data_IF_732113919765
#
_entry.id   IF_732113919765
#
_cell.length_a   1.000
_cell.length_b   1.000
_cell.length_c   1.000
_cell.angle_alpha   90.00
_cell.angle_beta   90.00
_cell.angle_gamma   90.00
#
_symmetry.space_group_name_H-M   'P 1'
#
loop_
_entity.id
_entity.type
_entity.pdbx_description
1 polymer ?
#
# COMPACT_ATOMS: atom_id res chain seq x y z
N UNK A 1 -29.75 -3.12 4.81
CA UNK A 1 -28.05 -2.27 5.68
C UNK A 1 -28.06 -3.62 6.13
N UNK A 2 -27.80 -3.82 7.56
CA UNK A 2 -27.33 -5.28 8.09
C UNK A 2 -27.67 -6.65 7.16
N UNK A 3 -28.22 -7.03 6.33
CA UNK A 3 -28.86 -8.36 5.56
C UNK A 3 -27.61 -8.81 4.44
N UNK A 4 -26.62 -7.57 4.00
CA UNK A 4 -25.70 -8.57 2.96
C UNK A 4 -24.53 -8.18 3.36
N UNK A 5 -23.98 -7.45 4.42
CA UNK A 5 -22.69 -7.50 5.53
C UNK A 5 -22.11 -8.81 5.58
N UNK A 6 -22.68 -9.97 6.00
CA UNK A 6 -22.31 -11.10 6.06
C UNK A 6 -22.04 -11.84 5.01
N UNK A 7 -22.78 -11.71 3.95
CA UNK A 7 -22.48 -12.13 2.59
C UNK A 7 -21.31 -11.60 1.91
N UNK A 8 -20.77 -10.41 2.23
CA UNK A 8 -19.59 -9.87 1.64
C UNK A 8 -18.66 -10.17 2.51
N UNK A 9 -19.25 -10.31 3.45
CA UNK A 9 -17.78 -10.47 4.60
C UNK A 9 -17.95 -12.09 4.99
N UNK A 10 -17.81 -13.26 4.02
CA UNK A 10 -17.78 -14.53 4.39
C UNK A 10 -16.38 -14.44 3.45
N UNK A 11 -15.42 -14.54 4.24
CA UNK A 11 -13.48 -15.07 4.19
C UNK A 11 -13.40 -15.11 2.91
N UNK A 12 -13.67 -14.81 1.22
CA UNK A 12 -13.17 -14.40 0.20
C UNK A 12 -13.51 -14.15 -0.89
N UNK A 13 -13.89 -12.64 -0.21
CA UNK A 13 -13.56 -11.40 -0.63
C UNK A 13 -12.23 -10.62 -0.70
N UNK A 14 -11.10 -11.00 -1.58
CA UNK A 14 -9.99 -10.82 -1.03
C UNK A 14 -9.07 -9.28 -0.87
N UNK A 15 -10.15 -8.50 -1.08
CA UNK A 15 -10.27 -7.26 -1.20
C UNK A 15 -11.78 -6.35 -1.19
N UNK A 16 -11.21 -5.96 0.67
CA UNK A 16 -13.05 -5.09 0.88
C UNK A 16 -12.98 -4.21 0.20
N UNK A 17 -12.57 -3.15 -0.24
CA UNK A 17 -12.57 -2.19 -1.43
C UNK A 17 -13.59 -2.96 -2.14
N UNK A 18 -13.55 -3.59 -2.71
CA UNK A 18 -14.89 -4.29 -4.15
C UNK A 18 -15.81 -5.08 -3.30
N UNK A 19 -16.36 -4.86 -2.31
CA UNK A 19 -17.01 -5.17 -1.00
C UNK A 19 -18.13 -3.65 -1.61
N UNK A 20 -17.11 -2.64 -1.35
CA UNK A 20 -17.58 -1.22 -1.11
C UNK A 20 -17.70 -0.88 -2.31
N UNK A 21 -17.52 -0.92 -3.60
CA UNK A 21 -17.81 -1.07 -4.78
C UNK A 21 -18.99 -1.47 -4.98
N UNK A 22 -19.22 -2.45 -5.19
CA UNK A 22 -20.62 -3.27 -5.18
C UNK A 22 -21.92 -2.52 -4.63
N UNK A 23 -21.40 -2.38 -3.27
CA UNK A 23 -22.75 -1.85 -2.48
C UNK A 23 -23.02 -0.37 -3.03
N UNK A 24 -22.27 0.78 -3.31
CA UNK A 24 -21.91 1.81 -3.58
C UNK A 24 -23.34 1.66 -5.25
N UNK A 25 -22.60 0.90 -6.11
CA UNK A 25 -23.03 0.87 -7.34
C UNK A 25 -24.54 -0.17 -7.43
N UNK A 26 -25.02 -0.69 -6.51
CA UNK A 26 -26.22 -1.25 -6.33
C UNK A 26 -27.40 -0.33 -5.88
N UNK A 27 -26.63 0.33 -4.57
CA UNK A 27 -27.50 1.51 -4.10
C UNK A 27 -27.79 2.30 -5.07
N UNK A 28 -27.02 2.86 -5.91
CA UNK A 28 -27.33 4.13 -6.98
C UNK A 28 -28.42 3.19 -8.20
N UNK A 29 -27.84 2.06 -8.36
CA UNK A 29 -29.24 1.47 -9.50
C UNK A 29 -30.48 1.55 -9.05
N UNK A 30 -30.24 1.02 -7.58
CA UNK A 30 -31.81 0.89 -6.56
C UNK A 30 -32.27 2.35 -6.85
N UNK A 31 -31.57 3.43 -6.29
CA UNK A 31 -31.91 4.61 -5.84
C UNK A 31 -32.87 5.21 -7.58
N UNK A 32 -31.52 5.64 -8.09
CA UNK A 32 -32.25 5.57 -9.81
C UNK A 32 -33.45 5.04 -9.89
N UNK A 33 -34.09 3.91 -10.04
CA UNK A 33 -34.81 3.17 -10.38
C UNK A 33 -35.80 3.37 -9.68
N UNK A 34 -36.13 4.08 -8.24
CA UNK A 34 -37.12 4.62 -7.75
C UNK A 34 -37.35 6.12 -8.17
N UNK A 35 -36.61 6.81 -8.83
CA UNK A 35 -36.70 8.56 -9.20
C UNK A 35 -37.33 8.75 -10.45
N UNK A 36 -38.37 9.75 -10.63
CA UNK A 36 -38.29 10.00 -11.50
C UNK A 36 -38.67 11.52 -11.76
N UNK A 37 -38.11 12.40 -12.84
CA UNK A 37 -37.43 11.93 -14.27
C UNK A 37 -35.89 11.33 -13.79
N UNK A 38 -35.79 10.29 -15.05
CA UNK A 38 -34.68 8.92 -15.24
C UNK A 38 -33.43 10.02 -14.61
N UNK A 39 -33.05 9.20 -13.38
CA UNK A 39 -31.58 9.86 -12.64
C UNK A 39 -31.00 8.75 -12.98
N UNK A 40 -29.11 9.01 -13.84
CA UNK A 40 -28.46 7.66 -13.96
C UNK A 40 -27.98 7.59 -12.63
N UNK A 41 -27.25 6.23 -12.43
CA UNK A 41 -26.65 5.51 -11.39
C UNK A 41 -25.17 6.13 -11.13
N UNK A 42 -24.46 6.76 -12.24
CA UNK A 42 -23.35 7.63 -12.09
C UNK A 42 -23.38 8.99 -11.65
N UNK A 43 -24.72 9.77 -12.47
CA UNK A 43 -25.17 10.74 -11.24
C UNK A 43 -25.01 10.40 -9.51
N UNK A 44 -25.58 9.98 -9.36
CA UNK A 44 -25.62 9.14 -7.63
C UNK A 44 -24.83 8.70 -7.19
N UNK A 45 -23.61 8.39 -7.99
CA UNK A 45 -22.13 8.07 -7.13
C UNK A 45 -21.52 9.29 -7.68
N UNK A 46 -21.78 10.22 -7.97
CA UNK A 46 -21.09 11.47 -8.38
C UNK A 46 -21.53 12.91 -6.89
N UNK A 47 -22.65 12.14 -6.68
CA UNK A 47 -23.42 13.16 -5.75
C UNK A 47 -23.22 11.96 -4.10
N UNK A 48 -22.41 10.78 -4.05
CA UNK A 48 -22.28 10.24 -2.51
C UNK A 48 -20.97 10.52 -2.42
N UNK A 49 -19.83 10.82 -3.89
CA UNK A 49 -18.89 11.16 -3.90
C UNK A 49 -18.42 12.86 -3.08
N UNK A 50 -19.39 13.41 -3.84
CA UNK A 50 -19.19 15.11 -3.18
C UNK A 50 -19.70 14.92 -1.66
N UNK A 51 -20.98 14.23 -1.36
CA UNK A 51 -21.53 13.98 -0.23
C UNK A 51 -20.31 13.58 1.14
N UNK A 52 -19.96 12.66 0.72
CA UNK A 52 -18.94 11.98 1.57
C UNK A 52 -17.67 12.97 1.65
N UNK A 53 -17.21 13.41 0.82
CA UNK A 53 -15.90 14.71 1.45
C UNK A 53 -16.18 15.56 2.27
N UNK A 54 -17.87 15.87 1.74
CA UNK A 54 -18.32 17.62 2.68
C UNK A 54 -18.64 15.98 4.26
N UNK A 55 -19.16 15.13 4.70
CA UNK A 55 -18.87 14.91 5.98
C UNK A 55 -17.49 14.41 6.36
N UNK A 56 -16.76 13.77 5.48
CA UNK A 56 -15.80 13.66 5.87
C UNK A 56 -14.53 14.86 6.38
N UNK A 57 -14.82 16.03 5.19
CA UNK A 57 -14.21 16.79 6.18
C UNK A 57 -14.13 17.45 7.37
N UNK A 58 -15.70 17.45 7.50
CA UNK A 58 -16.33 18.41 8.90
C UNK A 58 -16.46 17.10 10.07
N UNK A 59 -16.24 15.89 9.72
CA UNK A 59 -15.52 14.76 10.52
C UNK A 59 -14.28 15.02 11.40
N UNK A 60 -13.73 15.42 10.31
CA UNK A 60 -12.06 15.78 10.14
C UNK A 60 -11.61 16.87 11.35
N UNK A 61 -12.73 17.87 10.91
CA UNK A 61 -12.32 19.54 11.77
C UNK A 61 -13.16 19.07 12.90
N UNK A 62 -13.84 18.09 13.57
CA UNK A 62 -14.42 18.09 14.96
C UNK A 62 -16.30 18.38 14.86
N UNK A 63 -16.24 18.58 13.87
CA UNK A 63 -17.71 19.36 13.18
C UNK A 63 -18.42 18.45 13.61
N UNK A 64 -18.32 17.27 13.49
CA UNK A 64 -19.02 15.92 13.51
C UNK A 64 -19.28 15.91 11.85
N UNK A 65 -19.88 14.43 11.81
CA UNK A 65 -19.98 13.75 10.20
C UNK A 65 -21.28 13.87 9.76
N UNK A 66 -22.08 15.11 10.19
CA UNK A 66 -23.79 14.93 9.80
C UNK A 66 -24.08 16.41 9.12
N UNK A 67 -24.69 16.56 8.15
CA UNK A 67 -24.43 17.81 7.04
C UNK A 67 -25.96 18.41 7.27
N UNK A 68 -26.28 19.61 7.38
CA UNK A 68 -27.31 19.94 7.14
C UNK A 68 -27.86 19.78 6.15
N UNK A 69 -29.94 19.95 5.89
CA UNK A 69 -30.64 20.15 5.24
C UNK A 69 -29.58 21.06 3.84
N UNK A 70 -29.27 22.58 4.24
CA UNK A 70 -29.05 22.83 3.08
C UNK A 70 -27.81 22.45 2.50
N UNK A 71 -26.91 22.30 3.19
CA UNK A 71 -25.74 21.61 2.59
C UNK A 71 -25.98 20.26 1.25
N UNK A 72 -27.04 19.68 1.81
CA UNK A 72 -27.28 18.67 1.50
C UNK A 72 -27.96 18.54 0.02
N UNK A 73 -29.21 19.80 0.01
CA UNK A 73 -29.82 20.18 -1.04
C UNK A 73 -28.59 21.33 -2.11
N UNK A 74 -27.54 21.69 -1.45
CA UNK A 74 -26.63 22.47 -2.18
C UNK A 74 -25.27 20.85 -3.01
N UNK A 75 -25.51 19.86 -2.26
CA UNK A 75 -25.08 18.64 -3.10
C UNK A 75 -25.66 18.20 -4.19
N UNK A 76 -26.92 18.09 -4.05
CA UNK A 76 -28.23 17.66 -4.95
C UNK A 76 -27.89 18.56 -6.11
N UNK A 77 -28.03 20.31 -6.21
CA UNK A 77 -28.20 20.85 -6.89
C UNK A 77 -26.72 21.14 -7.89
N UNK A 78 -25.55 20.84 -7.18
CA UNK A 78 -24.40 20.66 -7.80
C UNK A 78 -24.37 19.30 -8.90
N UNK A 79 -24.74 18.46 -8.53
CA UNK A 79 -24.95 17.38 -8.88
C UNK A 79 -25.88 16.92 -10.34
N UNK A 80 -26.84 18.42 -10.08
CA UNK A 80 -28.00 18.02 -11.19
C UNK A 80 -29.35 17.00 -10.84
N UNK A 81 -29.46 16.86 -9.40
CA UNK A 81 -30.19 15.47 -9.24
C UNK A 81 -31.19 16.38 -8.24
N UNK A 82 -32.84 16.08 -8.43
CA UNK A 82 -33.97 16.33 -7.56
C UNK A 82 -34.00 15.50 -6.25
N UNK A 83 -33.84 14.88 -5.55
CA UNK A 83 -34.14 14.12 -4.27
C UNK A 83 -35.08 14.62 -3.57
N UNK A 84 -35.81 15.50 -4.03
CA UNK A 84 -37.10 16.18 -3.46
C UNK A 84 -37.99 14.89 -2.84
N UNK A 85 -38.17 14.44 -3.83
CA UNK A 85 -39.13 13.26 -3.59
C UNK A 85 -38.62 12.03 -3.31
N UNK A 86 -37.11 11.52 -3.08
CA UNK A 86 -36.53 10.86 -2.18
C UNK A 86 -37.14 10.38 -1.38
N UNK A 87 -37.31 8.98 -0.92
CA UNK A 87 -37.55 8.47 0.12
C UNK A 87 -36.53 7.39 0.62
N UNK A 88 -35.49 7.67 1.59
CA UNK A 88 -34.60 6.56 2.10
C UNK A 88 -35.24 5.53 2.32
N UNK A 89 -34.87 4.40 1.69
CA UNK A 89 -35.22 3.14 2.16
C UNK A 89 -34.16 2.37 2.92
N UNK A 90 -34.48 0.87 2.94
CA UNK A 90 -33.23 -0.06 3.83
C UNK A 90 -32.07 -0.16 2.65
N UNK A 91 -32.06 0.30 1.41
CA UNK A 91 -30.65 0.39 0.61
C UNK A 91 -30.14 2.12 0.17
N UNK A 92 -30.52 3.25 1.14
CA UNK A 92 -30.01 4.07 1.28
C UNK A 92 -28.54 4.21 1.84
N UNK A 93 -27.63 5.26 1.17
CA UNK A 93 -26.14 4.96 1.93
C UNK A 93 -26.08 6.22 2.85
N UNK A 94 -27.34 6.97 2.89
CA UNK A 94 -27.26 8.01 3.65
C UNK A 94 -28.49 8.10 5.02
N UNK A 95 -29.00 8.49 5.86
CA UNK A 95 -29.62 8.76 7.00
C UNK A 95 -29.54 10.18 7.81
N UNK A 96 -30.91 10.36 8.67
CA UNK A 96 -31.02 11.48 8.94
C UNK A 96 -30.38 10.67 10.46
N UNK A 97 -29.55 11.89 11.72
CA UNK A 97 -29.75 11.67 12.68
C UNK A 97 -30.70 12.20 13.50
N UNK A 98 -30.43 12.30 15.24
CA UNK A 98 -31.71 12.80 15.82
C UNK A 98 -32.28 14.05 15.61
N UNK A 99 -31.02 14.98 14.97
CA UNK A 99 -31.53 16.45 14.82
C UNK A 99 -31.91 16.82 13.25
N UNK A 100 -32.53 15.54 12.45
CA UNK A 100 -32.29 15.81 11.45
C UNK A 100 -31.47 16.40 10.35
N UNK A 101 -30.30 15.92 10.38
CA UNK A 101 -28.83 16.76 9.61
C UNK A 101 -28.55 14.73 8.97
N UNK A 102 -28.45 15.01 7.75
CA UNK A 102 -27.53 13.60 7.08
C UNK A 102 -25.99 13.54 7.28
N UNK A 103 -26.25 12.45 7.33
CA UNK A 103 -24.95 11.55 7.30
C UNK A 103 -24.79 9.96 6.26
N UNK A 104 -23.47 9.49 6.23
CA UNK A 104 -23.85 8.30 5.66
C UNK A 104 -23.87 6.78 7.06
N UNK A 105 -24.77 5.74 6.78
CA UNK A 105 -25.24 5.45 7.25
C UNK A 105 -24.00 3.99 7.87
N UNK A 106 -23.19 4.08 6.84
CA UNK A 106 -21.80 3.68 7.40
C UNK A 106 -20.33 4.55 7.30
N UNK A 107 -19.69 4.09 7.74
CA UNK A 107 -18.21 5.29 8.26
C UNK A 107 -17.60 4.84 6.53
N UNK A 108 -17.64 3.30 6.81
CA UNK A 108 -16.91 2.41 6.02
C UNK A 108 -17.20 2.70 4.01
N UNK A 109 -18.32 2.91 4.29
CA UNK A 109 -18.71 3.83 2.70
C UNK A 109 -18.73 4.85 2.66
N UNK A 110 -18.48 5.78 3.33
CA UNK A 110 -18.33 7.19 3.45
C UNK A 110 -16.57 7.09 2.73
N UNK A 111 -15.65 6.20 3.76
CA UNK A 111 -14.23 7.04 3.59
C UNK A 111 -14.03 6.07 2.10
N UNK A 112 -14.68 4.86 1.84
CA UNK A 112 -14.20 4.33 0.43
C UNK A 112 -14.71 4.85 -0.74
N UNK A 113 -16.29 6.06 -0.62
CA UNK A 113 -16.61 7.68 -1.47
C UNK A 113 -15.33 8.64 -1.56
N UNK A 114 -15.05 8.75 -0.27
CA UNK A 114 -14.08 9.88 -0.25
C UNK A 114 -12.62 9.54 -0.71
N UNK A 115 -12.16 7.93 -1.16
CA UNK A 115 -11.12 7.62 -1.41
C UNK A 115 -11.29 7.57 -3.33
N UNK A 116 -12.37 7.34 -3.50
CA UNK A 116 -12.94 7.75 -4.84
C UNK A 116 -12.58 9.04 -5.34
N UNK A 117 -12.99 9.99 -4.53
CA UNK A 117 -13.08 11.35 -4.47
C UNK A 117 -12.17 12.09 -4.86
N UNK A 118 -11.02 11.41 -3.74
CA UNK A 118 -9.65 11.74 -4.00
C UNK A 118 -8.90 11.50 -5.38
N UNK A 119 -8.82 10.12 -5.59
CA UNK A 119 -8.16 10.05 -7.41
C UNK A 119 -8.58 10.82 -8.42
N UNK A 120 -10.14 11.32 -8.34
CA UNK A 120 -10.40 12.46 -9.11
C UNK A 120 -10.17 13.77 -9.45
N UNK A 121 -9.65 14.38 -7.65
CA UNK A 121 -9.71 15.58 -7.05
C UNK A 121 -8.30 15.66 -5.88
N UNK A 122 -7.27 15.25 -6.48
CA UNK A 122 -6.35 14.86 -5.08
C UNK A 122 -6.28 16.25 -4.54
N UNK A 123 -5.45 17.20 -5.44
CA UNK A 123 -5.45 18.49 -4.95
C UNK A 123 -6.07 19.40 -3.61
N UNK A 124 -7.44 18.64 -3.84
CA UNK A 124 -8.62 19.17 -2.89
C UNK A 124 -8.22 18.80 -1.80
N UNK A 125 -7.54 17.49 -1.28
CA UNK A 125 -7.03 16.92 -0.51
C UNK A 125 -5.77 17.82 0.43
N UNK A 126 -5.36 18.50 0.29
CA UNK A 126 -3.83 19.35 0.99
C UNK A 126 -4.68 19.89 2.20
N UNK A 127 -3.39 19.23 3.10
CA UNK A 127 -3.66 19.88 4.54
C UNK A 127 -5.13 18.70 4.93
N UNK A 128 -5.54 18.09 4.32
CA UNK A 128 -6.49 16.85 4.96
C UNK A 128 -6.22 15.87 5.92
N UNK A 129 -6.50 15.73 7.24
CA UNK A 129 -6.13 14.53 8.00
C UNK A 129 -6.68 12.89 7.21
N UNK A 130 -6.29 11.84 7.09
CA UNK A 130 -6.53 10.69 6.41
C UNK A 130 -6.73 9.74 7.78
N UNK A 131 -7.83 8.87 7.74
CA UNK A 131 -8.08 8.26 8.84
C UNK A 131 -7.26 7.13 8.35
N UNK A 132 -6.81 5.74 9.08
CA UNK A 132 -5.93 4.91 8.63
C UNK A 132 -7.04 4.00 7.79
N UNK A 133 -8.34 3.61 7.54
CA UNK A 133 -9.13 3.17 6.95
C UNK A 133 -9.03 3.71 5.07
N UNK A 134 -9.33 5.27 5.33
CA UNK A 134 -9.01 5.98 3.81
C UNK A 134 -7.41 6.02 3.51
N UNK A 135 -6.43 5.63 4.15
CA UNK A 135 -5.22 5.45 3.54
C UNK A 135 -5.24 4.21 3.38
N UNK A 136 -5.53 3.44 4.21
CA UNK A 136 -5.83 2.04 3.27
C UNK A 136 -6.48 1.82 1.78
N UNK A 137 -7.57 1.95 1.56
CA UNK A 137 -8.43 2.14 0.65
C UNK A 137 -7.99 2.68 -0.43
N UNK A 138 -6.95 3.65 -0.46
CA UNK A 138 -5.99 4.77 -1.20
C UNK A 138 -4.98 3.52 -1.81
N UNK A 139 -4.09 3.23 -0.75
CA UNK A 139 -3.27 2.13 -0.99
C UNK A 139 -3.03 1.06 -1.49
N UNK A 140 -4.52 0.83 -1.52
CA UNK A 140 -4.44 -1.16 -2.13
C UNK A 140 -5.51 -0.21 -3.54
N UNK A 141 -5.59 0.62 -3.63
CA UNK A 141 -5.95 1.48 -5.29
C UNK A 141 -4.72 1.55 -5.76
N UNK A 142 -3.78 2.41 -5.61
CA UNK A 142 -2.51 2.29 -6.20
C UNK A 142 -1.83 1.30 -6.29
N UNK A 143 -1.76 0.31 -5.64
CA UNK A 143 -1.32 -0.78 -5.92
C UNK A 143 -1.89 -1.49 -7.19
N UNK A 144 -3.27 -1.63 -7.36
CA UNK A 144 -4.36 -2.18 -8.19
C UNK A 144 -3.88 -1.38 -9.77
N UNK A 145 -4.08 -0.60 -9.96
CA UNK A 145 -3.57 0.83 -10.38
C UNK A 145 -2.17 0.20 -11.35
N UNK A 146 -1.05 0.07 -10.69
CA UNK A 146 0.54 0.33 -10.90
C UNK A 146 0.37 -1.33 -11.24
N UNK A 147 -0.13 -2.27 -10.83
CA UNK A 147 -0.60 -3.41 -11.29
C UNK A 147 -1.10 -3.64 -12.96
N UNK A 148 -2.11 -2.81 -13.03
CA UNK A 148 -2.94 -3.09 -14.38
C UNK A 148 -1.88 -2.03 -15.18
N UNK A 149 -1.03 -1.54 -14.73
CA UNK A 149 0.13 -0.70 -15.98
C UNK A 149 0.09 0.49 -16.08
N UNK A 150 -0.76 1.25 -15.23
CA UNK A 150 -1.02 3.07 -15.22
C UNK A 150 0.63 3.61 -14.46
N UNK A 151 0.85 3.97 -14.41
CA UNK A 151 2.45 4.93 -14.19
C UNK A 151 1.36 5.60 -12.96
N UNK A 152 1.75 5.92 -11.63
CA UNK A 152 1.17 7.03 -10.95
C UNK A 152 1.66 8.02 -10.82
N UNK A 153 1.67 8.51 -12.25
CA UNK A 153 1.66 10.14 -12.38
C UNK A 153 2.01 11.02 -11.21
N UNK A 154 3.10 11.37 -10.82
CA UNK A 154 4.02 11.48 -8.93
C UNK A 154 2.84 12.79 -7.91
N UNK A 155 2.06 12.65 -8.39
CA UNK A 155 0.88 13.95 -7.89
C UNK A 155 0.18 13.28 -6.23
N UNK A 156 -0.44 11.72 -6.74
CA UNK A 156 -1.19 11.54 -5.55
C UNK A 156 -0.59 11.47 -4.49
N UNK A 157 0.61 10.97 -4.44
CA UNK A 157 1.13 10.41 -2.90
C UNK A 157 1.68 11.82 -2.43
N UNK A 158 1.70 12.96 -3.54
CA UNK A 158 1.44 14.64 -2.56
C UNK A 158 0.41 14.80 -1.94
N UNK A 159 -0.48 14.92 -1.98
CA UNK A 159 -1.95 15.11 -1.90
C UNK A 159 -2.66 14.38 -0.26
N UNK A 160 -2.02 13.67 -0.37
CA UNK A 160 -2.40 12.50 0.64
C UNK A 160 -1.46 12.40 2.03
N UNK A 161 -2.01 12.06 3.12
CA UNK A 161 -1.31 11.59 4.28
C UNK A 161 -1.03 10.01 4.02
N UNK A 162 -0.07 9.67 3.91
CA UNK A 162 0.26 7.98 3.89
C UNK A 162 1.50 7.32 4.53
N UNK A 163 1.35 8.96 6.16
CA UNK A 163 2.53 7.74 7.25
C UNK A 163 2.02 6.86 7.61
N UNK A 164 1.03 5.98 7.49
CA UNK A 164 0.60 4.89 8.32
C UNK A 164 1.62 3.84 7.35
N UNK A 165 2.05 4.25 5.82
CA UNK A 165 2.58 3.27 5.15
C UNK A 165 3.74 3.28 5.14
N UNK A 166 4.92 4.41 5.55
CA UNK A 166 5.80 4.70 5.27
C UNK A 166 6.64 4.42 6.13
N UNK A 167 7.68 3.49 5.95
CA UNK A 167 8.21 2.97 6.68
C UNK A 167 9.91 3.01 6.23
N UNK A 168 10.85 4.10 7.45
CA UNK A 168 12.07 4.18 7.37
C UNK A 168 13.15 2.99 7.91
N UNK A 169 13.94 2.22 7.13
CA UNK A 169 15.05 1.57 7.08
C UNK A 169 16.18 1.91 7.15
N UNK A 170 17.47 1.10 8.17
CA UNK A 170 18.70 1.68 8.06
C UNK A 170 18.63 1.12 6.66
N UNK A 171 19.88 2.16 6.49
CA UNK A 171 20.43 2.19 5.19
C UNK A 171 22.09 1.79 5.24
N UNK A 172 22.58 1.52 6.18
CA UNK A 172 23.95 1.40 6.32
C UNK A 172 23.75 -0.23 7.74
N UNK A 173 24.84 -1.06 7.75
CA UNK A 173 24.47 -2.26 8.67
C UNK A 173 24.74 -1.76 9.85
N UNK A 174 24.41 -2.55 10.74
CA UNK A 174 24.92 -2.29 12.31
C UNK A 174 25.84 -1.57 12.90
N UNK A 175 26.86 -1.97 12.00
CA UNK A 175 27.93 -2.26 13.05
C UNK A 175 29.49 -2.18 11.98
N UNK A 176 29.91 -0.96 11.70
CA UNK A 176 31.03 -1.23 11.25
C UNK A 176 31.77 -1.32 12.15
N UNK A 177 32.27 -2.49 12.65
CA UNK A 177 33.21 -2.92 13.39
C UNK A 177 34.28 -3.92 12.90
N UNK A 178 35.96 -3.71 13.28
CA UNK A 178 36.77 -4.00 12.99
C UNK A 178 36.49 -5.98 13.40
N UNK A 179 37.89 -5.86 11.71
CA UNK A 179 37.21 -7.11 11.66
C UNK A 179 37.35 -8.61 13.08
N UNK A 180 37.73 -8.44 14.23
CA UNK A 180 37.62 -8.99 15.50
C UNK A 180 36.76 -8.50 16.42
N UNK A 181 35.79 -7.47 15.82
CA UNK A 181 34.58 -7.14 17.04
C UNK A 181 33.02 -7.51 16.34
N UNK A 182 32.90 -8.40 15.41
CA UNK A 182 31.72 -8.35 14.87
C UNK A 182 30.34 -8.97 16.19
N UNK A 183 29.83 -8.31 16.63
CA UNK A 183 28.33 -8.52 17.08
C UNK A 183 27.34 -9.01 16.15
N UNK A 184 27.24 -10.34 16.34
CA UNK A 184 26.12 -10.76 15.58
C UNK A 184 24.61 -10.32 15.43
N UNK A 185 24.01 -9.23 14.75
CA UNK A 185 22.77 -8.67 14.84
C UNK A 185 21.88 -10.00 14.54
N UNK A 186 20.74 -10.23 16.04
CA UNK A 186 20.14 -10.77 16.07
C UNK A 186 18.82 -10.75 15.00
N UNK A 187 18.20 -11.79 15.00
CA UNK A 187 17.06 -11.57 14.08
C UNK A 187 15.97 -11.13 14.95
N UNK A 188 15.64 -11.60 15.66
CA UNK A 188 14.66 -10.96 16.80
C UNK A 188 14.68 -9.66 17.18
N UNK A 189 15.69 -9.01 17.13
CA UNK A 189 15.98 -7.80 17.47
C UNK A 189 15.00 -6.52 16.70
N UNK A 190 15.59 -7.26 15.03
CA UNK A 190 14.88 -6.60 13.82
C UNK A 190 13.12 -6.44 14.14
N UNK A 191 13.38 -7.59 14.17
CA UNK A 191 11.55 -8.31 14.42
C UNK A 191 10.98 -7.74 15.47
N UNK A 192 11.01 -7.22 16.67
CA UNK A 192 10.71 -6.94 17.98
C UNK A 192 10.95 -5.32 17.50
N UNK A 193 10.93 -4.54 16.58
CA UNK A 193 11.12 -2.78 16.52
C UNK A 193 10.18 -2.97 14.96
N UNK A 194 9.70 -3.58 14.01
CA UNK A 194 9.48 -3.99 13.09
C UNK A 194 8.37 -5.39 12.79
N UNK A 195 7.21 -5.13 11.74
CA UNK A 195 6.13 -5.73 11.91
C UNK A 195 6.47 -6.12 10.33
N UNK A 196 7.55 -6.89 10.43
CA UNK A 196 8.24 -7.98 9.41
C UNK A 196 7.35 -9.13 9.50
N UNK A 197 7.57 -10.00 7.69
CA UNK A 197 7.48 -11.89 8.37
C UNK A 197 8.86 -12.35 8.58
N UNK A 198 8.74 -13.44 9.14
CA UNK A 198 9.25 -14.12 9.03
C UNK A 198 9.29 -15.65 9.29
N UNK A 199 9.51 -16.59 8.52
CA UNK A 199 8.34 -17.68 8.52
C UNK A 199 8.74 -18.74 9.95
N UNK A 200 9.63 -18.20 10.72
CA UNK A 200 10.32 -19.14 11.43
C UNK A 200 10.19 -18.23 13.30
N UNK A 201 10.39 -16.81 12.81
CA UNK A 201 10.23 -16.61 14.36
C UNK A 201 8.77 -15.41 14.33
N UNK A 202 8.03 -15.29 13.32
CA UNK A 202 6.71 -14.22 13.14
C UNK A 202 6.27 -14.86 11.90
N UNK A 203 5.59 -16.12 11.83
CA UNK A 203 4.75 -16.87 10.86
C UNK A 203 3.49 -15.99 10.64
N UNK A 204 2.80 -15.48 11.50
CA UNK A 204 1.79 -14.99 11.53
C UNK A 204 1.94 -12.99 11.33
N UNK A 205 2.97 -12.81 11.18
CA UNK A 205 3.15 -11.49 10.80
C UNK A 205 2.39 -11.24 9.23
N UNK A 206 2.09 -10.46 9.17
CA UNK A 206 1.45 -9.60 7.59
C UNK A 206 2.90 -9.06 6.78
N UNK A 207 3.87 -9.04 7.46
CA UNK A 207 4.78 -8.27 6.92
C UNK A 207 4.63 -6.83 6.23
N UNK A 208 5.40 -6.07 5.22
CA UNK A 208 4.79 -4.60 5.34
C UNK A 208 3.81 -4.98 4.44
N UNK A 209 2.95 -3.67 3.68
CA UNK A 209 2.15 -3.43 2.63
C UNK A 209 2.93 -2.66 1.89
N UNK A 210 3.76 -3.39 1.17
CA UNK A 210 4.23 -2.45 0.26
C UNK A 210 3.52 -1.89 -1.06
N UNK A 211 4.49 -0.72 -1.94
CA UNK A 211 3.93 0.04 -2.71
C UNK A 211 5.05 0.18 -3.34
N UNK A 212 4.68 -1.28 -4.63
CA UNK A 212 5.69 -1.50 -5.61
C UNK A 212 5.75 -0.79 -6.60
N UNK A 213 6.43 0.21 -7.21
CA UNK A 213 6.33 0.68 -8.56
C UNK A 213 7.08 0.44 -9.84
N UNK A 214 7.16 -0.49 -10.97
CA UNK A 214 8.08 -0.85 -11.71
C UNK A 214 8.48 0.33 -12.74
N UNK A 215 9.51 0.77 -13.31
CA UNK A 215 9.84 1.95 -13.76
C UNK A 215 10.98 1.63 -14.82
N UNK A 216 11.03 2.69 -16.22
CA UNK A 216 12.54 2.25 -16.78
C UNK A 216 13.48 3.47 -16.52
N UNK A 217 14.16 3.52 -15.83
CA UNK A 217 15.18 4.76 -15.74
C UNK A 217 16.48 4.50 -16.31
N UNK A 218 16.88 5.26 -17.17
CA UNK A 218 17.72 5.58 -18.15
C UNK A 218 18.32 3.95 -18.85
N UNK A 219 16.93 3.53 -19.69
CA UNK A 219 16.68 1.91 -20.36
C UNK A 219 17.10 0.98 -19.16
N UNK A 220 17.11 1.15 -18.02
CA UNK A 220 17.49 -0.11 -17.13
C UNK A 220 16.32 -0.19 -16.13
N UNK A 221 15.09 -1.42 -15.96
CA UNK A 221 14.12 -2.07 -15.10
C UNK A 221 14.07 -1.76 -13.71
N UNK A 222 14.08 -0.76 -13.19
CA UNK A 222 13.63 -1.00 -11.72
C UNK A 222 12.68 -0.83 -11.25
N UNK A 223 12.62 -0.97 -9.34
CA UNK A 223 11.30 -0.80 -9.01
C UNK A 223 11.63 -0.38 -7.93
N UNK A 224 10.55 1.22 -7.91
CA UNK A 224 10.52 2.34 -6.42
C UNK A 224 9.47 1.47 -5.79
N UNK A 225 10.26 1.47 -4.20
CA UNK A 225 8.87 1.18 -2.95
C UNK A 225 8.95 2.49 -2.44
N UNK A 226 7.74 2.70 -3.05
CA UNK A 226 7.12 3.81 -1.66
C UNK A 226 6.66 3.72 -0.08
N UNK A 227 6.52 2.31 0.03
CA UNK A 227 6.46 1.89 1.42
C UNK A 227 7.87 2.20 2.41
N UNK A 228 9.11 1.82 1.71
CA UNK A 228 10.20 2.21 2.21
C UNK A 228 11.05 3.57 1.63
N UNK A 229 10.33 3.85 0.73
CA UNK A 229 11.34 5.10 -0.16
C UNK A 229 12.31 4.97 -0.65
N UNK A 230 12.83 3.42 -1.22
CA UNK A 230 13.78 3.01 -1.68
C UNK A 230 13.52 1.98 -3.48
N UNK A 231 14.88 1.85 -4.09
CA UNK A 231 14.81 2.05 -4.80
C UNK A 231 15.75 0.42 -5.86
N UNK A 232 14.87 -0.40 -5.83
CA UNK A 232 15.49 -1.95 -6.08
C UNK A 232 15.89 -1.78 -7.60
N UNK A 233 16.78 -2.88 -8.19
CA UNK A 233 17.33 -3.05 -9.44
C UNK A 233 16.28 -4.75 -9.66
N UNK A 234 15.79 -4.58 -11.01
CA UNK A 234 15.12 -5.38 -11.91
C UNK A 234 15.69 -6.40 -12.34
N UNK A 235 16.95 -5.93 -12.66
CA UNK A 235 18.21 -6.75 -13.50
C UNK A 235 18.53 -8.26 -12.93
N UNK A 236 18.80 -9.19 -13.80
CA UNK A 236 19.86 -10.54 -13.53
C UNK A 236 20.87 -10.40 -14.42
N UNK A 237 21.91 -9.36 -14.10
CA UNK A 237 23.07 -9.09 -14.81
C UNK A 237 23.75 -9.88 -14.28
N UNK A 238 23.89 -10.56 -12.74
CA UNK A 238 24.58 -11.24 -11.73
C UNK A 238 24.42 -12.77 -11.63
N UNK A 239 24.97 -13.32 -12.03
CA UNK A 239 24.79 -14.89 -11.33
C UNK A 239 25.15 -15.29 -9.78
N UNK A 240 24.72 -15.97 -9.58
CA UNK A 240 25.38 -16.27 -7.90
C UNK A 240 27.17 -16.56 -7.96
N UNK A 241 27.18 -15.51 -7.24
CA UNK A 241 28.90 -14.81 -6.96
C UNK A 241 28.99 -15.35 -5.38
N UNK A 242 30.27 -15.67 -4.76
CA UNK A 242 31.09 -14.96 -3.31
C UNK A 242 30.80 -14.02 -3.28
N UNK A 243 30.47 -13.25 -2.09
CA UNK A 243 30.16 -12.02 -1.72
C UNK A 243 31.16 -11.21 -2.03
N UNK A 244 32.79 -11.46 -1.03
CA UNK A 244 33.97 -11.43 -1.46
C UNK A 244 34.35 -10.81 -2.75
N UNK A 245 33.61 -10.98 -4.08
CA UNK A 245 33.92 -11.21 -4.94
C UNK A 245 33.27 -9.84 -5.70
N UNK A 246 31.96 -10.11 -5.29
CA UNK A 246 30.91 -8.92 -5.47
C UNK A 246 30.96 -7.63 -5.09
N UNK A 247 31.74 -7.64 -3.45
CA UNK A 247 32.24 -6.47 -2.67
C UNK A 247 32.85 -5.57 -3.78
N UNK A 248 33.84 -5.97 -4.84
CA UNK A 248 34.81 -4.68 -5.70
C UNK A 248 34.04 -4.92 -6.97
N UNK A 249 33.01 -5.61 -7.34
CA UNK A 249 31.87 -5.00 -8.52
C UNK A 249 31.69 -3.74 -7.84
N UNK A 250 30.79 -3.73 -6.94
CA UNK A 250 29.94 -2.61 -6.80
C UNK A 250 30.38 -1.96 -6.54
N UNK A 251 31.75 -1.45 -6.16
CA UNK A 251 32.28 0.26 -6.27
C UNK A 251 32.18 0.35 -7.35
N UNK A 252 31.98 -0.34 -8.63
CA UNK A 252 32.37 0.55 -10.22
C UNK A 252 30.53 0.52 -10.50
N UNK A 253 29.81 -0.58 -10.43
CA UNK A 253 28.45 -0.23 -11.03
C UNK A 253 28.09 0.82 -10.99
N UNK A 254 27.60 0.72 -12.35
CA UNK A 254 26.40 2.32 -12.53
C UNK A 254 25.06 1.80 -12.98
N UNK A 255 24.58 1.12 -12.70
CA UNK A 255 23.24 0.58 -13.13
C UNK A 255 22.16 1.71 -13.05
N UNK A 256 21.35 1.86 -14.41
CA UNK A 256 20.48 3.15 -14.51
C UNK A 256 21.10 4.19 -14.45
N UNK A 257 22.41 4.33 -14.68
CA UNK A 257 22.78 5.59 -14.28
C UNK A 257 23.15 6.25 -12.88
N UNK A 258 23.00 5.46 -11.94
CA UNK A 258 23.37 6.10 -10.68
C UNK A 258 24.48 4.91 -9.94
N UNK A 259 25.42 5.44 -8.92
CA UNK A 259 26.51 5.23 -8.74
C UNK A 259 26.45 4.41 -6.75
N UNK A 260 25.45 4.85 -6.10
CA UNK A 260 25.33 4.69 -4.73
C UNK A 260 24.35 3.33 -4.87
N UNK A 261 24.47 2.42 -5.50
CA UNK A 261 23.58 1.35 -5.26
C UNK A 261 24.30 0.32 -4.38
N UNK A 262 23.84 -0.18 -3.43
CA UNK A 262 24.68 -1.37 -2.47
C UNK A 262 23.52 -2.39 -1.95
N UNK A 263 24.15 -3.35 -1.37
CA UNK A 263 23.53 -4.35 -0.27
C UNK A 263 22.73 -3.68 -0.09
N UNK A 264 21.62 -4.44 0.10
CA UNK A 264 20.25 -4.23 1.54
C UNK A 264 20.70 -4.53 2.54
N UNK A 265 20.23 -4.00 3.56
CA UNK A 265 21.00 -4.19 5.13
C UNK A 265 19.69 -5.23 5.36
N UNK A 266 19.91 -6.11 6.81
CA UNK A 266 19.32 -7.33 7.35
C UNK A 266 17.86 -6.44 7.28
N UNK A 267 17.43 -5.33 7.27
CA UNK A 267 15.88 -4.89 7.85
C UNK A 267 15.29 -4.70 6.16
N UNK A 268 15.93 -4.30 5.32
CA UNK A 268 15.81 -4.02 4.19
C UNK A 268 15.39 -5.58 3.59
N UNK A 269 16.29 -6.65 3.49
CA UNK A 269 15.88 -8.06 3.19
C UNK A 269 14.60 -8.37 3.93
N UNK A 270 14.66 -8.32 5.18
CA UNK A 270 13.66 -9.04 6.05
C UNK A 270 12.21 -8.45 5.29
N UNK A 271 12.51 -6.83 4.78
CA UNK A 271 11.04 -6.19 4.83
C UNK A 271 10.83 -6.91 3.30
N UNK A 272 11.59 -7.27 2.55
CA UNK A 272 10.82 -8.18 1.33
C UNK A 272 10.06 -9.26 1.46
N UNK A 273 10.20 -10.04 2.88
CA UNK A 273 9.78 -11.34 2.91
C UNK A 273 8.18 -11.28 2.99
N UNK A 274 7.09 -11.67 2.47
CA UNK A 274 5.84 -11.13 2.64
C UNK A 274 5.24 -12.96 2.73
N UNK A 275 4.17 -12.80 3.66
CA UNK A 275 3.54 -14.31 3.72
C UNK A 275 2.96 -14.93 2.15
N UNK A 276 3.31 -16.18 2.00
CA UNK A 276 3.16 -16.44 0.65
C UNK A 276 1.72 -16.40 0.31
N UNK A 277 0.95 -16.15 -0.76
CA UNK A 277 -0.07 -15.93 -1.23
C UNK A 277 0.14 -17.00 -2.84
N UNK A 278 -0.58 -18.02 -2.52
CA UNK A 278 -0.78 -19.35 -3.32
C UNK A 278 0.72 -20.29 -3.47
N UNK A 279 1.37 -19.79 -4.86
CA UNK A 279 2.33 -20.87 -5.40
C UNK A 279 3.60 -19.98 -5.31
N UNK A 280 3.98 -18.75 -5.14
CA UNK A 280 5.07 -18.29 -5.30
C UNK A 280 5.68 -18.03 -3.70
N UNK A 281 7.11 -18.10 -4.08
CA UNK A 281 8.07 -17.79 -2.93
C UNK A 281 7.48 -16.39 -2.48
N UNK A 282 8.18 -16.33 -0.85
CA UNK A 282 7.32 -15.70 0.51
C UNK A 282 8.51 -13.88 0.14
N UNK A 283 8.02 -13.92 -1.09
CA UNK A 283 8.57 -12.41 -2.32
C UNK A 283 7.29 -12.07 -3.02
N UNK A 284 6.67 -10.56 -2.55
CA UNK A 284 6.06 -9.82 -3.48
C UNK A 284 6.11 -10.38 -4.74
N UNK A 285 5.39 -10.24 -5.79
CA UNK A 285 5.38 -10.76 -7.11
C UNK A 285 5.97 -9.72 -8.36
N UNK A 286 5.88 -8.13 -7.71
CA UNK A 286 6.55 -6.93 -8.04
C UNK A 286 8.05 -7.09 -8.45
N UNK A 287 8.32 -7.58 -7.14
CA UNK A 287 10.16 -8.20 -7.33
C UNK A 287 10.56 -9.54 -7.78
N UNK A 288 9.45 -9.94 -7.89
CA UNK A 288 9.51 -11.96 -8.34
C UNK A 288 10.56 -11.85 -9.85
N UNK A 289 11.66 -12.50 -9.64
CA UNK A 289 12.58 -12.47 -10.32
C UNK A 289 13.25 -14.06 -10.03
N UNK A 290 13.60 -14.90 -11.32
CA UNK A 290 14.20 -16.22 -10.26
C UNK A 290 14.57 -16.47 -9.33
N UNK A 291 15.67 -15.43 -8.83
CA UNK A 291 15.91 -15.26 -7.38
C UNK A 291 15.53 -15.31 -6.03
N UNK A 292 15.63 -17.00 -6.24
CA UNK A 292 15.27 -17.51 -4.72
C UNK A 292 16.08 -16.83 -3.42
N UNK A 293 17.11 -15.76 -2.89
CA UNK A 293 17.62 -15.73 -2.50
C UNK A 293 18.67 -14.94 -2.94
N UNK A 294 19.28 -13.35 -1.68
CA UNK A 294 19.75 -12.73 -1.82
C UNK A 294 20.95 -12.30 -0.88
N UNK A 295 22.10 -11.87 -1.24
CA UNK A 295 22.86 -11.57 0.03
C UNK A 295 22.70 -10.44 0.66
N UNK A 296 22.55 -10.04 2.30
CA UNK A 296 22.36 -9.02 2.32
C UNK A 296 23.81 -8.03 2.76
N UNK A 297 23.81 -7.00 3.53
CA UNK A 297 25.41 -6.34 3.70
C UNK A 297 25.28 -6.66 5.31
N UNK A 298 25.01 -6.53 6.17
CA UNK A 298 25.30 -7.48 7.37
C UNK A 298 26.18 -8.73 7.75
N UNK A 299 27.00 -8.74 7.74
CA UNK A 299 28.43 -9.90 8.63
C UNK A 299 27.86 -10.36 9.94
N UNK A 300 27.84 -11.44 9.73
CA UNK A 300 27.25 -12.28 11.16
C UNK A 300 28.64 -13.03 11.69
N UNK A 301 29.85 -13.14 10.98
CA UNK A 301 31.40 -13.72 11.49
C UNK A 301 32.33 -12.92 10.52
N UNK A 302 33.78 -13.10 10.71
CA UNK A 302 34.44 -12.88 9.72
C UNK A 302 34.15 -14.03 8.16
N UNK A 303 33.62 -14.86 8.42
CA UNK A 303 33.68 -16.09 7.24
C UNK A 303 32.24 -16.21 7.23
N UNK A 304 31.25 -15.72 7.68
CA UNK A 304 30.14 -15.57 7.42
C UNK A 304 28.45 -13.98 7.03
N UNK A 305 27.93 -14.27 6.32
CA UNK A 305 27.58 -13.18 6.46
C UNK A 305 25.63 -13.66 5.63
N UNK A 306 24.62 -12.56 6.07
CA UNK A 306 23.33 -12.72 5.97
C UNK A 306 22.75 -12.75 5.00
N UNK A 307 22.41 -13.84 4.21
CA UNK A 307 21.26 -13.89 3.20
C UNK A 307 19.87 -14.02 3.10
N UNK A 308 19.20 -13.26 2.60
CA UNK A 308 17.53 -13.65 2.55
C UNK A 308 16.92 -14.57 1.50
N UNK A 309 16.40 -15.41 1.99
CA UNK A 309 15.61 -16.90 1.18
C UNK A 309 14.67 -16.49 1.09
N UNK A 310 14.05 -16.07 0.51
CA UNK A 310 12.77 -15.81 -0.60
C UNK A 310 11.85 -17.45 -0.66
N UNK A 311 12.61 -18.70 -0.82
CA UNK A 311 12.20 -19.71 -1.40
C UNK A 311 11.67 -20.41 -0.39
N UNK A 312 12.63 -19.98 1.47
CA UNK A 312 12.39 -20.44 3.00
C UNK A 312 11.43 -19.16 3.63
N UNK A 313 11.23 -18.22 2.99
CA UNK A 313 10.62 -16.95 3.79
C UNK A 313 11.46 -16.49 5.21
N UNK A 314 12.83 -16.95 4.97
CA UNK A 314 13.29 -16.16 6.23
C UNK A 314 14.49 -15.91 5.82
N UNK A 315 15.38 -15.00 6.69
CA UNK A 315 16.90 -14.76 6.42
C UNK A 315 17.61 -15.42 7.32
N UNK A 316 19.24 -15.58 6.85
CA UNK A 316 19.99 -16.30 8.26
C UNK A 316 21.54 -16.00 7.34
N UNK A 317 22.71 -16.20 8.41
CA UNK A 317 23.78 -16.17 8.03
C UNK A 317 24.47 -17.49 7.32
N UNK A 318 25.15 -17.57 6.29
CA UNK A 318 26.30 -18.31 5.74
C UNK A 318 27.61 -17.95 5.33
N UNK A 319 28.17 -19.33 4.79
CA UNK A 319 29.56 -19.05 5.26
C UNK A 319 29.94 -18.26 3.80
N UNK A 320 31.01 -17.17 3.35
CA UNK A 320 31.20 -16.18 2.12
C UNK A 320 31.81 -16.63 1.17
N UNK A 321 31.95 -17.72 1.18
CA UNK A 321 32.21 -18.78 -0.32
C UNK A 321 31.08 -18.97 -1.04
N UNK A 322 30.00 -19.38 -0.32
CA UNK A 322 28.83 -20.00 -0.53
C UNK A 322 28.20 -18.80 -1.98
N UNK A 323 27.66 -19.28 -3.11
CA UNK A 323 27.22 -18.32 -3.97
C UNK A 323 25.65 -18.23 -3.81
N UNK A 324 25.17 -17.12 -4.12
CA UNK A 324 23.92 -16.52 -4.08
C UNK A 324 24.10 -15.59 -4.67
N UNK A 325 22.70 -14.77 -5.39
CA UNK A 325 22.30 -13.76 -6.24
C UNK A 325 22.56 -12.51 -5.40
N UNK A 326 22.53 -11.56 -5.75
CA UNK A 326 22.46 -10.32 -5.74
C UNK A 326 21.05 -9.52 -6.31
N UNK A 327 20.42 -8.38 -4.59
CA UNK A 327 19.46 -7.50 -5.69
C UNK A 327 20.38 -6.29 -5.35
N UNK A 328 20.66 -5.34 -6.02
CA UNK A 328 20.84 -3.62 -5.47
C UNK A 328 19.75 -2.96 -5.15
N UNK A 329 19.74 -2.28 -3.87
CA UNK A 329 19.08 -1.08 -3.18
C UNK A 329 19.67 0.13 -3.48
N UNK A 330 19.40 1.31 -3.62
CA UNK A 330 19.37 2.41 -2.92
C UNK A 330 18.23 3.43 -2.31
N UNK A 331 18.41 4.68 -1.81
CA UNK A 331 17.53 5.41 -1.50
C UNK A 331 17.12 6.20 -2.48
N UNK A 332 15.79 6.35 -2.65
CA UNK A 332 14.84 7.20 -3.42
C UNK A 332 14.92 8.98 -3.02
#
# INVERSE_FOLDING_TARGET
FLHYLPYIANETLVNHREGYRLICEHAATATAAQMKPQIEPHQLLDFWESLAEICYRQRMSGAGGAVSQEKFEDCCRNCHIDLHQWKPGNLSLVKKDQLGKWLFAEQSVEEYLVSRRFLALPETFDGLRFTKQLQTFLWDTFSDEITAGRELSGDWLRHGDFSAFRVRLPNQPSHELEMDDIRPKMITEVLERYPFFDRVHQPNARGLHHLFEPKVVNGSKVVVDHCTNLMWDQSDPFPKIPIREFENRLKIVRYAGFSDWRLPTLEEGLSLLHPQTGDSAYIHPALSDPRTEIWLAERDAPDSQWVAFFAEGTCRPVHVSDRHFVRLVRNC
#
